data_IF_454946944440
#
_entry.id   IF_454946944440
#
_cell.length_a   1.000
_cell.length_b   1.000
_cell.length_c   1.000
_cell.angle_alpha   90.00
_cell.angle_beta   90.00
_cell.angle_gamma   90.00
#
_symmetry.space_group_name_H-M   'P 1'
#
loop_
_entity.id
_entity.type
_entity.pdbx_description
1 polymer ?
#
# COMPACT_ATOMS: atom_id res chain seq x y z
N UNK A 1 8.93 6.49 -14.47
CA UNK A 1 7.98 6.48 -14.06
C UNK A 1 9.16 5.68 -12.31
N UNK A 2 9.09 6.49 -11.08
CA UNK A 2 9.52 5.73 -10.20
C UNK A 2 8.79 4.73 -9.30
N UNK A 3 7.32 5.17 -9.41
CA UNK A 3 6.35 4.12 -8.46
C UNK A 3 5.18 4.79 -8.90
N UNK A 4 4.20 3.86 -8.06
CA UNK A 4 2.52 4.05 -8.30
C UNK A 4 2.33 4.24 -7.25
N UNK A 5 1.09 5.51 -7.09
CA UNK A 5 0.54 5.72 -5.48
C UNK A 5 -0.74 5.20 -5.92
N UNK A 6 -1.21 4.42 -5.25
CA UNK A 6 -2.91 3.71 -5.18
C UNK A 6 -3.44 4.65 -3.79
N UNK A 7 -4.31 6.07 -4.09
CA UNK A 7 -4.99 6.18 -2.25
C UNK A 7 -5.93 5.35 -2.75
N UNK A 8 -6.53 5.05 -1.22
CA UNK A 8 -7.26 4.13 -0.91
C UNK A 8 -7.54 4.12 0.51
N UNK A 9 -8.67 3.58 0.70
CA UNK A 9 -9.87 4.33 1.98
C UNK A 9 -9.71 3.41 3.35
N UNK A 10 -9.43 2.16 2.67
CA UNK A 10 -8.96 1.11 3.88
C UNK A 10 -7.48 0.63 3.69
N UNK A 11 -6.58 0.85 4.44
CA UNK A 11 -4.90 0.35 4.01
C UNK A 11 -4.93 -1.06 3.92
N UNK A 12 -5.79 -1.36 5.59
CA UNK A 12 -5.40 -2.35 6.70
C UNK A 12 -6.48 -3.79 5.58
N UNK A 13 -7.52 -3.06 5.41
CA UNK A 13 -8.67 -4.20 4.30
C UNK A 13 -8.03 -4.33 2.73
N UNK A 14 -7.48 -3.35 1.95
CA UNK A 14 -6.54 -3.29 0.61
C UNK A 14 -5.85 -4.51 1.14
N UNK A 15 -4.70 -4.08 2.22
CA UNK A 15 -3.70 -5.31 2.34
C UNK A 15 -4.14 -6.64 2.60
N UNK A 16 -5.50 -7.02 3.16
CA UNK A 16 -5.64 -8.56 3.62
C UNK A 16 -5.98 -8.88 2.19
N UNK A 17 -7.06 -7.86 1.25
CA UNK A 17 -7.62 -8.76 -0.01
C UNK A 17 -6.58 -8.75 -0.67
N UNK A 18 -5.38 -8.07 -0.95
CA UNK A 18 -4.39 -8.32 -1.75
C UNK A 18 -3.41 -9.41 -1.54
N UNK A 19 -3.02 -9.69 -0.18
CA UNK A 19 -2.55 -10.66 0.34
C UNK A 19 -3.28 -12.07 -0.23
N UNK A 20 -4.66 -12.21 0.12
CA UNK A 20 -5.42 -13.63 -0.32
C UNK A 20 -5.76 -13.53 -1.73
N UNK A 21 -5.07 -12.71 -2.85
CA UNK A 21 -4.92 -12.49 -3.99
C UNK A 21 -3.61 -13.20 -4.45
N UNK A 22 -2.26 -13.27 -3.15
CA UNK A 22 -1.36 -13.26 -3.67
C UNK A 22 -0.66 -12.41 -4.13
N UNK A 23 -0.69 -10.97 -3.48
CA UNK A 23 0.30 -9.97 -3.98
C UNK A 23 1.18 -9.97 -2.56
N UNK A 24 2.24 -9.67 -3.26
CA UNK A 24 3.56 -9.75 -1.90
C UNK A 24 4.10 -8.35 -1.85
N UNK A 25 3.74 -8.33 -0.44
CA UNK A 25 4.10 -6.36 0.17
C UNK A 25 5.61 -6.88 0.47
N UNK A 26 6.67 -5.63 0.40
CA UNK A 26 7.48 -5.75 1.29
C UNK A 26 7.57 -5.78 2.32
N UNK A 27 6.47 -5.23 3.40
CA UNK A 27 6.45 -5.47 4.96
C UNK A 27 4.62 -5.70 5.01
N UNK A 28 4.22 -7.01 5.98
CA UNK A 28 3.48 -7.23 6.06
C UNK A 28 2.42 -6.44 6.97
N UNK A 29 2.85 -5.10 7.30
CA UNK A 29 1.78 -4.24 7.98
C UNK A 29 1.48 -2.69 6.96
N UNK A 30 0.90 -2.29 7.31
CA UNK A 30 1.14 -0.93 6.78
C UNK A 30 2.31 0.25 7.85
N UNK A 31 3.20 1.19 7.49
CA UNK A 31 3.99 1.60 7.90
C UNK A 31 3.21 3.01 8.05
N UNK A 32 3.36 3.93 9.29
CA UNK A 32 2.83 5.40 9.03
C UNK A 32 3.19 6.27 8.07
N UNK A 33 2.95 6.64 7.90
CA UNK A 33 3.40 7.74 6.59
C UNK A 33 3.28 9.56 7.32
N UNK A 34 3.19 10.57 6.19
CA UNK A 34 3.35 11.45 6.64
C UNK A 34 1.83 12.18 6.90
N UNK A 35 1.46 13.07 8.07
CA UNK A 35 0.91 13.61 7.95
C UNK A 35 -0.22 12.81 8.86
N UNK A 36 -0.04 11.83 9.44
CA UNK A 36 -1.06 10.54 10.20
C UNK A 36 -1.56 9.78 8.58
N UNK A 37 -1.27 9.76 8.09
CA UNK A 37 -1.52 9.04 6.60
C UNK A 37 -0.69 7.23 7.05
N UNK A 38 -1.36 6.56 6.45
CA UNK A 38 -0.87 5.47 6.69
C UNK A 38 -0.15 4.98 4.79
N UNK A 39 0.57 4.34 5.05
CA UNK A 39 1.45 3.77 3.46
C UNK A 39 1.65 2.42 3.81
N UNK A 40 1.53 1.95 2.71
CA UNK A 40 2.33 0.29 2.00
C UNK A 40 2.87 0.26 0.98
N UNK A 41 3.80 -0.82 1.11
CA UNK A 41 4.28 -1.10 -0.19
C UNK A 41 4.24 -2.82 -1.13
N UNK A 42 3.83 -2.53 -2.35
CA UNK A 42 4.14 -3.75 -2.54
C UNK A 42 5.44 -3.83 -3.32
N UNK A 43 5.75 -5.54 -3.04
CA UNK A 43 7.23 -6.08 -3.58
C UNK A 43 7.08 -6.08 -5.41
N UNK A 44 8.01 -5.15 -6.24
CA UNK A 44 8.12 -5.24 -7.54
C UNK A 44 8.03 -6.57 -8.45
N UNK A 45 8.91 -7.48 -7.90
CA UNK A 45 8.82 -8.71 -7.71
C UNK A 45 6.96 -9.57 -8.40
N UNK A 46 5.92 -8.89 -7.66
CA UNK A 46 4.71 -8.95 -7.54
C UNK A 46 4.32 -8.46 -8.61
N UNK A 47 4.86 -7.06 -9.40
CA UNK A 47 3.61 -6.09 -10.38
C UNK A 47 4.68 -5.98 -11.49
N UNK A 48 5.41 -6.58 -11.97
CA UNK A 48 6.45 -7.19 -13.38
C UNK A 48 7.41 -6.21 -12.94
N UNK A 49 8.13 -5.57 -11.72
CA UNK A 49 9.08 -4.56 -11.57
C UNK A 49 9.17 -2.90 -10.99
N UNK A 50 7.66 -2.98 -11.22
CA UNK A 50 7.15 -1.60 -10.71
C UNK A 50 6.90 -1.40 -9.13
N UNK A 51 7.02 -0.35 -8.38
CA UNK A 51 6.71 -0.40 -7.24
C UNK A 51 5.66 0.51 -7.30
N UNK A 52 4.87 -0.37 -6.44
CA UNK A 52 3.45 -0.04 -5.84
C UNK A 52 3.50 0.61 -4.69
N UNK A 53 2.88 1.89 -4.23
CA UNK A 53 2.94 2.14 -3.26
C UNK A 53 0.99 2.26 -2.70
N UNK A 54 0.74 1.88 -1.80
CA UNK A 54 -0.69 1.67 -1.28
C UNK A 54 -0.87 2.88 0.03
N UNK A 55 -1.69 4.13 -0.22
CA UNK A 55 -1.91 5.41 0.45
C UNK A 55 -3.05 5.61 1.10
N UNK A 56 -3.50 5.11 2.51
CA UNK A 56 -4.69 5.46 2.92
C UNK A 56 -4.43 7.04 3.78
N UNK A 57 -5.50 8.06 3.14
CA UNK A 57 -5.24 9.89 4.06
C UNK A 57 -6.13 9.56 5.12
N UNK A 58 -5.82 10.46 5.90
CA UNK A 58 -6.28 10.22 7.28
C UNK A 58 -7.73 11.49 7.39
N UNK A 59 -8.82 10.43 7.14
CA UNK A 59 -9.68 11.47 6.81
C UNK A 59 -9.49 12.56 8.04
N UNK A 60 -9.13 14.17 7.44
CA UNK A 60 -9.65 15.41 8.31
C UNK A 60 -10.76 15.22 8.85
N UNK A 61 -11.35 15.49 9.96
CA UNK A 61 -12.64 15.78 10.41
C UNK A 61 -13.08 17.47 9.99
#
# INVERSE_FOLDING_TARGET
IHHICYLVSNIEEAINKLKQKGALFIEPAPRPGSQGAKVAFLHPKATGGILIELKEKKNES
#
